data_IF_496323267400
#
_entry.id   IF_496323267400
#
_cell.length_a   1.000
_cell.length_b   1.000
_cell.length_c   1.000
_cell.angle_alpha   90.00
_cell.angle_beta   90.00
_cell.angle_gamma   90.00
#
_symmetry.space_group_name_H-M   'P 1'
#
loop_
_entity.id
_entity.type
_entity.pdbx_description
1 polymer ?
#
# COMPACT_ATOMS: atom_id res chain seq x y z
N UNK A 1 -29.89 12.53 -0.64
CA UNK A 1 -29.33 13.15 -0.01
C UNK A 1 -28.46 13.12 1.14
N UNK A 2 -28.60 12.17 2.41
CA UNK A 2 -27.42 11.65 3.13
C UNK A 2 -26.03 11.34 2.49
N UNK A 3 -26.10 10.53 1.31
CA UNK A 3 -24.73 9.98 0.54
C UNK A 3 -23.93 11.02 -0.19
N UNK A 4 -25.17 11.98 -0.83
CA UNK A 4 -24.02 13.52 -1.86
C UNK A 4 -23.67 14.43 -0.42
N UNK A 5 -24.19 14.45 0.70
CA UNK A 5 -23.25 15.31 1.94
C UNK A 5 -22.09 14.54 2.26
N UNK A 6 -22.64 13.31 2.25
CA UNK A 6 -21.12 12.92 3.09
C UNK A 6 -20.14 11.91 1.80
N UNK A 7 -20.00 11.87 0.83
CA UNK A 7 -19.45 12.08 -0.70
C UNK A 7 -19.00 13.44 -0.46
N UNK A 8 -19.17 14.45 -0.94
CA UNK A 8 -18.75 15.92 -0.63
C UNK A 8 -18.12 16.43 0.52
N UNK A 9 -18.08 15.79 1.84
CA UNK A 9 -17.71 16.42 2.77
C UNK A 9 -16.15 15.28 2.61
N UNK A 10 -16.58 14.46 2.32
CA UNK A 10 -15.34 13.40 2.00
C UNK A 10 -14.34 13.78 1.03
N UNK A 11 -14.82 14.26 -0.30
CA UNK A 11 -13.81 15.14 -1.51
C UNK A 11 -13.77 15.86 -0.71
N UNK A 12 -13.90 17.14 0.22
CA UNK A 12 -13.67 18.71 0.63
C UNK A 12 -12.05 18.43 1.24
N UNK A 13 -12.69 17.03 2.39
CA UNK A 13 -11.32 16.65 3.21
C UNK A 13 -10.46 16.41 2.54
N UNK A 14 -10.19 15.31 1.41
CA UNK A 14 -9.15 14.53 0.92
C UNK A 14 -8.25 15.60 -0.22
N UNK A 15 -9.64 16.80 -0.41
CA UNK A 15 -8.99 17.36 -1.27
C UNK A 15 -7.60 18.72 -0.60
N UNK A 16 -8.57 18.82 0.43
CA UNK A 16 -7.52 20.15 1.90
C UNK A 16 -6.35 19.28 2.15
N UNK A 17 -6.11 17.84 2.12
CA UNK A 17 -5.30 17.03 2.68
C UNK A 17 -4.18 17.28 1.56
N UNK A 18 -4.14 17.50 0.16
CA UNK A 18 -3.31 17.97 -0.35
C UNK A 18 -2.17 19.10 -0.11
N UNK A 19 -3.10 20.29 0.46
CA UNK A 19 -2.35 21.34 0.55
C UNK A 19 -1.29 20.84 1.89
N UNK A 20 -2.20 20.17 2.88
CA UNK A 20 -0.98 19.88 3.99
C UNK A 20 -0.02 18.69 3.93
N UNK A 21 -0.06 17.91 2.63
CA UNK A 21 0.72 17.47 2.21
C UNK A 21 1.81 17.32 1.57
N UNK A 22 1.82 18.55 0.91
CA UNK A 22 2.97 18.95 -0.34
C UNK A 22 3.65 19.34 0.31
N UNK A 23 4.96 19.80 -0.24
CA UNK A 23 5.89 20.74 0.26
C UNK A 23 6.04 22.03 0.51
N UNK A 24 5.33 22.72 -0.75
CA UNK A 24 5.25 23.99 -1.21
C UNK A 24 3.92 24.23 -2.20
N UNK A 25 3.33 25.58 -1.62
CA UNK A 25 1.92 25.89 -2.12
C UNK A 25 2.03 25.25 -4.24
N UNK A 26 3.22 25.70 -4.66
CA UNK A 26 3.34 24.98 -5.85
C UNK A 26 3.81 23.43 -5.89
N UNK A 27 3.90 22.88 -4.88
CA UNK A 27 4.14 21.44 -5.12
C UNK A 27 2.44 20.84 -5.20
N UNK A 28 1.92 21.45 -4.17
CA UNK A 28 0.04 21.59 -3.95
C UNK A 28 -0.42 21.73 -5.86
N UNK A 29 -0.20 22.70 -6.17
CA UNK A 29 -0.64 23.25 -7.69
C UNK A 29 -0.24 22.34 -8.62
N UNK A 30 1.00 21.80 -8.81
CA UNK A 30 1.72 20.48 -9.35
C UNK A 30 0.95 19.30 -9.47
N UNK A 31 0.43 19.20 -7.94
CA UNK A 31 -0.65 17.64 -7.62
C UNK A 31 -1.86 17.94 -8.32
N UNK A 32 -2.40 18.95 -8.16
CA UNK A 32 -3.74 19.38 -8.40
C UNK A 32 -4.10 19.32 -10.13
N UNK A 33 -3.10 19.84 -11.14
CA UNK A 33 -2.60 19.74 -12.40
C UNK A 33 -3.29 18.60 -13.13
N UNK A 34 -2.16 17.52 -12.19
CA UNK A 34 -1.23 15.97 -12.28
C UNK A 34 -2.88 15.50 -12.60
N UNK A 35 -3.60 15.60 -11.38
CA UNK A 35 -4.88 15.17 -11.32
C UNK A 35 -6.04 15.10 -12.31
N UNK A 36 -6.15 16.47 -12.56
CA UNK A 36 -6.96 17.59 -13.56
C UNK A 36 -6.47 16.95 -14.91
N UNK A 37 -5.22 16.61 -15.60
CA UNK A 37 -4.55 15.95 -16.60
C UNK A 37 -5.64 14.84 -16.99
N UNK A 38 -6.29 14.22 -16.08
CA UNK A 38 -6.59 12.77 -16.62
C UNK A 38 -5.76 11.79 -17.07
N UNK A 39 -4.81 11.43 -16.67
CA UNK A 39 -3.67 10.54 -17.43
C UNK A 39 -3.45 9.80 -16.35
N UNK A 40 -3.44 8.38 -17.05
CA UNK A 40 -2.50 7.58 -15.99
C UNK A 40 -1.13 7.30 -17.10
N UNK A 41 -0.30 6.40 -15.62
CA UNK A 41 1.21 6.34 -15.78
C UNK A 41 1.78 5.30 -15.12
N UNK A 42 2.54 4.30 -15.32
CA UNK A 42 3.63 3.43 -14.36
C UNK A 42 4.50 3.68 -14.45
N UNK A 43 5.07 5.00 -14.94
CA UNK A 43 6.22 5.65 -15.17
C UNK A 43 6.80 5.46 -13.80
N UNK A 44 6.02 5.95 -12.28
CA UNK A 44 6.45 6.02 -11.06
C UNK A 44 6.40 4.58 -10.63
N UNK A 45 5.86 3.44 -10.78
CA UNK A 45 6.03 2.22 -10.30
C UNK A 45 7.39 1.46 -10.89
N UNK A 46 8.32 0.94 -9.23
CA UNK A 46 9.38 0.28 -9.41
C UNK A 46 9.23 -1.26 -9.69
N UNK A 47 9.69 -1.72 -10.74
CA UNK A 47 9.64 -3.60 -10.78
C UNK A 47 9.48 -3.98 -9.38
N UNK A 48 10.45 -3.78 -8.50
CA UNK A 48 9.76 -3.98 -6.58
C UNK A 48 8.48 -4.29 -6.27
N UNK A 49 7.99 -2.84 -6.17
CA UNK A 49 6.48 -2.10 -6.32
C UNK A 49 5.80 -3.03 -6.98
N UNK A 50 5.88 -3.27 -8.39
CA UNK A 50 5.09 -3.98 -9.41
C UNK A 50 4.94 -5.73 -9.03
N UNK A 51 6.17 -6.21 -8.29
CA UNK A 51 5.92 -7.42 -7.91
C UNK A 51 5.37 -7.78 -6.78
N UNK A 52 5.35 -7.19 -6.19
CA UNK A 52 4.51 -6.93 -4.35
C UNK A 52 2.95 -6.43 -5.12
N UNK A 53 2.72 -5.71 -5.99
CA UNK A 53 1.18 -5.40 -5.77
C UNK A 53 0.74 -6.97 -6.59
N UNK A 54 1.60 -7.39 -7.37
CA UNK A 54 0.71 -8.29 -8.30
C UNK A 54 1.15 -9.59 -7.51
N UNK A 55 1.91 -9.79 -6.35
CA UNK A 55 1.87 -11.23 -5.28
C UNK A 55 0.40 -10.75 -4.81
N UNK A 56 -0.38 -9.54 -3.98
CA UNK A 56 -0.73 -9.09 -3.15
C UNK A 56 -2.44 -9.20 -3.79
N UNK A 57 -2.31 -9.13 -5.29
CA UNK A 57 -3.06 -9.37 -6.01
C UNK A 57 -3.60 -10.49 -6.56
N UNK A 58 -2.44 -11.46 -7.08
CA UNK A 58 -2.64 -12.65 -6.91
C UNK A 58 -3.40 -13.29 -5.94
N UNK A 59 -2.71 -13.15 -4.43
CA UNK A 59 -3.13 -13.79 -3.34
C UNK A 59 -4.68 -13.19 -2.64
N UNK A 60 -5.05 -12.45 -3.23
CA UNK A 60 -6.60 -11.83 -2.57
C UNK A 60 -7.44 -12.87 -3.27
N UNK A 61 -7.14 -13.26 -4.12
CA UNK A 61 -7.85 -13.93 -5.04
C UNK A 61 -7.92 -15.96 -4.54
N UNK A 62 -6.84 -16.10 -3.99
CA UNK A 62 -6.45 -17.60 -4.11
C UNK A 62 -7.73 -17.98 -3.23
N UNK A 63 -7.76 -19.00 -4.10
CA UNK A 63 -9.11 -20.16 -3.21
C UNK A 63 -9.18 -20.67 -1.93
N UNK A 64 -9.85 -20.46 -0.89
CA UNK A 64 -9.86 -20.97 0.18
C UNK A 64 -9.33 -22.33 0.90
N UNK A 65 -9.27 -23.36 -0.65
CA UNK A 65 -8.43 -24.41 -0.34
C UNK A 65 -6.60 -24.38 -0.49
N UNK A 66 -6.53 -23.49 -1.03
CA UNK A 66 -4.50 -23.28 -1.23
C UNK A 66 -4.32 -22.62 0.26
N UNK A 67 -5.39 -21.80 0.80
CA UNK A 67 -5.15 -20.99 1.92
C UNK A 67 -5.22 -22.34 3.02
N UNK A 68 -5.98 -23.23 3.12
CA UNK A 68 -5.96 -24.12 4.05
C UNK A 68 -5.00 -25.22 4.04
N UNK A 69 -4.51 -25.39 2.73
CA UNK A 69 -2.92 -26.35 2.50
C UNK A 69 -2.16 -25.81 3.23
N UNK A 70 -1.75 -24.75 2.73
CA UNK A 70 -0.58 -23.92 3.10
C UNK A 70 -0.48 -23.78 5.00
N UNK A 71 -1.41 -23.58 5.18
CA UNK A 71 -1.55 -23.47 6.73
C UNK A 71 -1.78 -24.68 7.36
N UNK A 72 -1.90 -25.78 6.79
CA UNK A 72 -1.80 -27.46 7.16
C UNK A 72 -0.06 -27.77 7.14
N UNK A 73 0.15 -26.97 6.07
CA UNK A 73 1.87 -27.35 5.76
C UNK A 73 2.63 -26.57 6.70
N UNK A 74 1.98 -25.54 7.04
CA UNK A 74 2.89 -24.75 8.22
C UNK A 74 2.50 -25.25 9.74
N UNK A 75 1.36 -25.50 10.34
CA UNK A 75 1.24 -26.16 11.50
C UNK A 75 1.87 -27.53 11.47
N UNK A 76 2.05 -28.64 10.29
CA UNK A 76 2.84 -29.54 10.48
C UNK A 76 4.37 -29.70 10.26
N UNK A 77 4.72 -28.36 10.38
CA UNK A 77 6.41 -28.18 10.15
C UNK A 77 6.72 -28.07 11.42
N UNK A 78 8.49 -28.52 11.67
CA UNK A 78 9.26 -28.46 12.97
C UNK A 78 9.05 -27.25 13.13
N UNK A 79 9.05 -26.92 14.48
CA UNK A 79 9.25 -25.33 15.38
C UNK A 79 10.35 -24.95 14.70
N UNK A 80 11.62 -25.38 13.96
CA UNK A 80 13.05 -24.17 13.11
C UNK A 80 12.19 -24.14 12.42
N UNK A 81 11.47 -25.09 11.57
CA UNK A 81 10.75 -24.21 9.47
C UNK A 81 9.95 -23.29 10.20
N UNK A 82 9.02 -23.24 11.49
CA UNK A 82 8.26 -21.99 11.04
C UNK A 82 8.61 -20.96 11.61
N UNK A 83 9.93 -21.07 12.72
CA UNK A 83 10.35 -19.92 13.08
C UNK A 83 11.20 -19.45 11.75
N UNK A 84 12.37 -19.98 11.31
CA UNK A 84 12.72 -20.02 9.46
C UNK A 84 11.77 -18.68 8.90
N UNK A 85 10.58 -19.35 8.80
CA UNK A 85 10.05 -19.02 8.03
C UNK A 85 9.12 -17.33 8.31
N UNK A 86 8.99 -17.77 9.74
CA UNK A 86 8.84 -15.94 10.21
C UNK A 86 10.04 -15.16 10.31
N UNK A 87 11.22 -15.72 10.44
CA UNK A 87 12.13 -14.67 10.35
C UNK A 87 12.50 -14.05 8.92
N UNK A 88 11.98 -15.22 7.86
CA UNK A 88 12.38 -14.44 6.57
C UNK A 88 11.31 -13.62 6.20
N UNK A 89 9.89 -13.88 6.67
CA UNK A 89 8.66 -12.83 6.82
C UNK A 89 9.36 -11.25 7.40
N UNK A 90 9.69 -11.28 8.05
CA UNK A 90 10.28 -10.22 9.43
C UNK A 90 11.70 -9.73 8.39
N UNK A 91 12.46 -9.99 7.76
CA UNK A 91 13.28 -9.52 6.92
C UNK A 91 13.04 -9.37 5.61
N UNK A 92 12.36 -9.96 5.25
CA UNK A 92 11.25 -9.35 3.62
C UNK A 92 10.56 -8.23 4.15
N UNK A 93 10.08 -7.97 5.43
CA UNK A 93 8.97 -6.68 5.33
C UNK A 93 10.13 -5.15 5.77
N UNK A 94 10.81 -5.77 6.64
CA UNK A 94 11.90 -5.12 6.68
C UNK A 94 12.98 -3.90 5.68
N UNK A 95 13.31 -5.29 4.86
CA UNK A 95 13.83 -5.02 3.12
C UNK A 95 12.86 -3.98 2.81
N UNK A 96 11.73 -4.42 2.50
CA UNK A 96 10.60 -3.36 1.89
C UNK A 96 10.57 -1.95 2.64
N UNK A 97 10.34 -1.89 3.88
CA UNK A 97 10.18 -0.81 4.63
C UNK A 97 11.30 -0.06 4.67
N UNK A 98 12.46 -0.33 4.86
CA UNK A 98 13.89 0.61 4.71
C UNK A 98 14.06 1.08 3.13
N UNK A 99 13.30 0.11 1.88
CA UNK A 99 13.25 1.38 0.51
C UNK A 99 12.69 2.58 0.84
N UNK A 100 11.93 3.02 1.97
CA UNK A 100 11.47 4.55 1.39
C UNK A 100 9.78 4.47 1.42
N UNK A 101 9.43 3.75 3.02
CA UNK A 101 8.04 3.75 3.19
C UNK A 101 7.48 5.23 3.61
N UNK A 102 6.91 6.10 2.49
CA UNK A 102 6.85 7.27 2.96
C UNK A 102 5.84 7.99 4.19
N UNK A 103 6.37 7.98 5.17
CA UNK A 103 6.14 8.45 6.52
C UNK A 103 4.40 9.06 6.56
N UNK A 104 3.68 8.24 7.36
CA UNK A 104 2.19 9.12 6.88
C UNK A 104 2.22 10.35 7.57
N UNK A 105 1.04 10.88 7.65
CA UNK A 105 1.24 12.35 8.23
C UNK A 105 1.10 12.93 9.50
N UNK A 106 1.52 11.94 10.62
CA UNK A 106 1.66 11.64 11.91
C UNK A 106 2.88 11.45 12.31
N UNK A 107 4.16 10.35 11.28
CA UNK A 107 5.34 10.21 11.93
C UNK A 107 6.17 11.11 11.20
N UNK A 108 6.34 12.66 10.81
CA UNK A 108 7.24 13.44 10.49
C UNK A 108 6.87 14.47 11.58
N UNK A 109 7.39 14.05 12.46
CA UNK A 109 7.85 15.23 13.72
C UNK A 109 9.32 14.61 14.35
#
# INVERSE_FOLDING_TARGET
VRLAARVLTAHYVIFAWIFFRASTLENAGQVLARIGSLTASLANISLPVAVVLLIAGVAHYLPKRIYDYSSGLFVRAPFYAQAAALALLVLAIEYVAVTGAAPFLYTKF
#
